data_IF_055630793515
#
_entry.id   IF_055630793515
#
_cell.length_a   1.000
_cell.length_b   1.000
_cell.length_c   1.000
_cell.angle_alpha   90.00
_cell.angle_beta   90.00
_cell.angle_gamma   90.00
#
_symmetry.space_group_name_H-M   'P 1'
#
loop_
_entity.id
_entity.type
_entity.pdbx_description
1 polymer ?
#
# COMPACT_ATOMS: atom_id res chain seq x y z
N UNK A 1 -2.46 -14.35 -2.86
CA UNK A 1 -1.14 -13.46 -2.70
C UNK A 1 -1.59 -12.91 -0.82
N UNK A 2 -1.07 -13.50 0.05
CA UNK A 2 -1.18 -13.20 1.39
C UNK A 2 -1.46 -11.10 1.23
N UNK A 3 -1.63 -10.50 2.23
CA UNK A 3 -1.38 -9.06 2.37
C UNK A 3 -0.17 -8.51 2.87
N UNK A 4 0.41 -9.07 3.20
CA UNK A 4 2.07 -9.10 3.19
C UNK A 4 2.60 -9.18 1.87
N UNK A 5 2.55 -9.95 1.16
CA UNK A 5 3.08 -10.31 -0.17
C UNK A 5 2.72 -9.27 -1.08
N UNK A 6 1.29 -9.00 -0.87
CA UNK A 6 0.37 -7.74 -1.76
C UNK A 6 1.33 -6.26 -1.83
N UNK A 7 1.39 -5.87 -0.16
CA UNK A 7 1.84 -4.89 0.64
C UNK A 7 3.60 -4.64 -0.13
N UNK A 8 4.03 -5.70 0.41
CA UNK A 8 5.35 -5.68 -0.52
C UNK A 8 5.39 -5.46 -1.88
N UNK A 9 4.55 -6.16 -2.78
CA UNK A 9 4.34 -6.21 -4.30
C UNK A 9 4.49 -4.43 -4.57
N UNK A 10 3.43 -3.98 -3.67
CA UNK A 10 2.74 -2.30 -3.99
C UNK A 10 4.21 -1.39 -3.91
N UNK A 11 4.86 -1.68 -2.97
CA UNK A 11 6.02 -1.20 -2.19
C UNK A 11 6.86 -0.77 -3.01
N UNK A 12 7.47 -1.98 -3.62
CA UNK A 12 8.56 -2.26 -4.91
C UNK A 12 8.22 -1.89 -6.22
N UNK A 13 7.14 -1.67 -6.45
CA UNK A 13 6.40 -1.64 -7.53
C UNK A 13 6.31 0.43 -7.75
N UNK A 14 6.37 0.73 -6.41
CA UNK A 14 6.45 1.99 -6.93
C UNK A 14 7.75 2.77 -6.69
N UNK A 15 8.71 2.12 -5.73
CA UNK A 15 10.08 2.77 -5.26
C UNK A 15 10.87 2.58 -6.70
N UNK A 16 10.70 1.64 -7.79
CA UNK A 16 11.16 1.25 -8.83
C UNK A 16 10.76 2.73 -9.53
N UNK A 17 9.57 3.30 -9.20
CA UNK A 17 9.42 4.42 -10.35
C UNK A 17 9.39 5.86 -9.25
N UNK A 18 9.71 5.57 -8.08
CA UNK A 18 9.73 7.25 -7.42
C UNK A 18 10.96 7.02 -7.03
N UNK A 19 12.25 6.11 -7.56
CA UNK A 19 13.41 6.61 -7.83
C UNK A 19 13.98 7.53 -8.78
N UNK A 20 14.27 8.83 -8.13
CA UNK A 20 14.81 9.62 -8.63
C UNK A 20 16.47 9.89 -7.94
N UNK A 21 17.01 9.78 -8.82
CA UNK A 21 18.94 10.23 -8.08
C UNK A 21 19.15 11.17 -7.69
N UNK A 22 18.07 12.09 -7.58
CA UNK A 22 18.01 13.27 -6.86
C UNK A 22 17.47 13.27 -5.55
N UNK A 23 17.13 13.02 -4.56
CA UNK A 23 16.65 12.28 -3.93
C UNK A 23 17.29 11.82 -2.82
N UNK A 24 17.29 11.69 -1.60
CA UNK A 24 17.85 10.28 -0.35
C UNK A 24 17.26 9.46 -0.91
N UNK A 25 17.75 8.08 0.10
CA UNK A 25 16.93 6.96 -0.20
C UNK A 25 15.82 6.81 1.08
N UNK A 26 15.65 7.24 1.82
CA UNK A 26 15.12 7.91 2.44
C UNK A 26 13.69 8.30 2.05
N UNK A 27 13.89 9.42 1.46
CA UNK A 27 12.21 9.88 0.39
C UNK A 27 12.42 9.32 0.01
N UNK A 28 13.26 8.55 -1.41
CA UNK A 28 12.16 7.49 -2.22
C UNK A 28 11.31 6.71 -1.92
N UNK A 29 11.96 5.85 -0.27
CA UNK A 29 10.92 5.06 0.22
C UNK A 29 9.68 5.19 0.42
N UNK A 30 9.57 6.87 1.57
CA UNK A 30 8.44 7.57 1.72
C UNK A 30 7.54 7.65 0.66
N UNK A 31 8.46 8.51 -0.66
CA UNK A 31 7.38 8.48 -1.39
C UNK A 31 6.85 7.23 -2.01
N UNK A 32 7.24 5.82 -2.25
CA UNK A 32 7.28 4.80 -2.80
C UNK A 32 5.67 4.11 -1.74
N UNK A 33 6.06 4.16 -0.06
CA UNK A 33 4.90 3.93 0.83
C UNK A 33 3.94 5.28 0.35
N UNK A 34 3.91 6.32 0.25
CA UNK A 34 2.66 7.10 -0.07
C UNK A 34 2.26 6.67 -1.50
N UNK A 35 2.87 6.10 -2.28
CA UNK A 35 1.78 5.90 -3.22
C UNK A 35 1.15 4.68 -3.28
N UNK A 36 1.53 3.64 -2.54
CA UNK A 36 1.52 2.58 -2.72
C UNK A 36 0.09 2.67 -1.45
N UNK A 37 0.11 3.62 -0.33
CA UNK A 37 -0.87 3.49 0.26
C UNK A 37 -2.62 4.28 -0.49
N UNK A 38 -1.87 5.40 -1.00
CA UNK A 38 -2.91 6.12 -2.18
C UNK A 38 -3.27 5.49 -2.74
N UNK A 39 -3.27 4.08 -3.44
CA UNK A 39 -3.40 3.16 -4.77
C UNK A 39 -4.25 1.82 -3.83
N UNK A 40 -4.19 1.68 -2.24
CA UNK A 40 -4.88 0.57 -1.27
C UNK A 40 -5.89 1.84 -1.42
N UNK A 41 -6.02 2.86 -0.94
CA UNK A 41 -7.36 3.87 -0.42
C UNK A 41 -8.03 3.95 -1.61
N UNK A 42 -8.09 4.41 -2.82
CA UNK A 42 -8.46 4.84 -3.81
C UNK A 42 -9.48 3.05 -4.19
N UNK A 43 -9.12 2.12 -3.78
CA UNK A 43 -9.20 0.40 -4.18
C UNK A 43 -10.39 0.74 -2.69
N UNK A 44 -9.90 0.65 -1.42
CA UNK A 44 -10.84 0.77 -0.39
C UNK A 44 -11.86 1.70 -0.39
N UNK A 45 -12.22 2.96 -1.22
CA UNK A 45 -13.25 3.79 -1.63
C UNK A 45 -14.55 3.15 -2.46
N UNK A 46 -14.03 2.18 -3.40
CA UNK A 46 -14.92 1.81 -4.29
C UNK A 46 -15.68 0.31 -4.45
N UNK A 47 -14.62 -0.64 -2.95
CA UNK A 47 -15.02 -1.52 -2.43
C UNK A 47 -16.14 -1.66 -1.24
N UNK A 48 -17.16 -2.29 -1.03
CA UNK A 48 -18.61 -1.61 0.08
C UNK A 48 -18.06 -2.30 1.08
N UNK A 49 -17.84 -1.62 2.52
CA UNK A 49 -17.43 -2.13 3.11
C UNK A 49 -18.62 -3.31 4.00
N UNK A 50 -19.76 -3.06 3.46
CA UNK A 50 -20.58 -4.00 3.54
C UNK A 50 -21.76 -4.42 2.59
N UNK A 51 -22.21 -5.55 2.24
CA UNK A 51 -22.76 -6.34 1.78
C UNK A 51 -23.99 -7.40 1.97
N UNK A 52 -24.19 -7.06 3.26
CA UNK A 52 -24.99 -7.61 3.99
C UNK A 52 -24.25 -8.43 5.09
N UNK A 53 -23.12 -8.46 5.12
CA UNK A 53 -21.33 -9.47 6.02
C UNK A 53 -20.61 -8.03 5.69
N UNK A 54 -19.61 -7.92 6.67
CA UNK A 54 -18.02 -7.38 6.54
C UNK A 54 -17.90 -8.03 5.40
N UNK A 55 -17.16 -7.28 3.82
CA UNK A 55 -17.01 -7.93 2.62
C UNK A 55 -15.28 -8.47 3.07
N UNK A 56 -15.03 -9.21 2.50
CA UNK A 56 -13.89 -9.97 2.48
C UNK A 56 -12.42 -9.12 1.97
N UNK A 57 -13.07 -8.30 0.37
CA UNK A 57 -12.11 -7.91 -0.50
C UNK A 57 -11.52 -6.36 0.84
N UNK A 58 -13.29 -5.82 1.13
CA UNK A 58 -12.93 -4.47 2.16
C UNK A 58 -12.02 -4.64 3.12
N UNK A 59 -11.91 -6.21 4.05
CA UNK A 59 -11.09 -6.43 5.12
C UNK A 59 -9.47 -6.28 4.40
N UNK A 60 -9.38 -7.53 3.19
CA UNK A 60 -8.42 -7.53 2.25
C UNK A 60 -7.47 -6.50 2.18
N UNK A 61 -8.05 -5.50 1.60
CA UNK A 61 -7.21 -4.19 1.56
C UNK A 61 -7.04 -3.35 2.78
N UNK A 62 -8.21 -3.30 3.87
CA UNK A 62 -7.83 -2.61 4.95
C UNK A 62 -6.56 -3.19 5.64
N UNK A 63 -6.19 -4.76 5.93
CA UNK A 63 -4.92 -5.35 6.24
C UNK A 63 -3.50 -4.82 5.17
N UNK A 64 -3.85 -4.91 3.80
CA UNK A 64 -2.63 -4.40 3.20
C UNK A 64 -2.24 -3.39 3.49
N UNK A 65 -3.26 -2.23 3.75
CA UNK A 65 -2.67 -0.86 4.42
C UNK A 65 -1.85 -0.75 5.45
N UNK A 66 -2.27 -1.78 6.31
CA UNK A 66 -1.56 -1.88 8.08
C UNK A 66 -0.18 -2.49 7.53
N UNK A 67 -0.32 -3.23 7.04
CA UNK A 67 1.17 -4.24 6.12
C UNK A 67 2.05 -2.82 5.44
N UNK A 68 1.44 -2.08 4.78
CA UNK A 68 2.21 -0.99 4.27
C UNK A 68 2.94 0.32 5.59
N UNK A 69 1.93 0.41 5.90
CA UNK A 69 2.32 0.86 7.56
C UNK A 69 3.28 0.53 8.01
N UNK A 70 3.91 -0.98 8.13
CA UNK A 70 4.91 -1.48 8.81
C UNK A 70 5.81 -1.30 8.20
N UNK A 71 5.99 -0.65 6.97
CA UNK A 71 7.46 -0.28 6.17
C UNK A 71 8.37 0.85 6.27
N UNK A 72 7.93 1.58 7.89
CA UNK A 72 9.05 2.94 8.51
C UNK A 72 10.12 2.04 8.56
N UNK A 73 11.11 3.80 8.38
CA UNK A 73 12.54 3.95 8.53
C UNK A 73 13.21 2.86 8.93
N UNK A 74 13.40 1.77 7.93
CA UNK A 74 14.73 1.26 8.19
C UNK A 74 15.87 2.03 7.76
#
# INVERSE_FOLDING_TARGET
MTEKEKAKELYFAFDKYTYHGRVSLEENKESAKQCALIAVEEIIKVVPMYTGNLNPNWKYWEKVKDEINKYEKQ
#
